data_IF_449062723975
#
_entry.id   IF_449062723975
#
_cell.length_a   1.000
_cell.length_b   1.000
_cell.length_c   1.000
_cell.angle_alpha   90.00
_cell.angle_beta   90.00
_cell.angle_gamma   90.00
#
_symmetry.space_group_name_H-M   'P 1'
#
loop_
_entity.id
_entity.type
_entity.pdbx_description
1 polymer ?
#
# COMPACT_ATOMS: atom_id res chain seq x y z
N UNK A 1 -2.04 14.33 -20.43
CA UNK A 1 -0.46 15.23 -21.29
C UNK A 1 -0.52 16.16 -20.01
N UNK A 2 0.75 16.52 -20.06
CA UNK A 2 1.27 17.67 -19.00
C UNK A 2 0.91 19.40 -19.30
N UNK A 3 0.29 19.95 -19.00
CA UNK A 3 -0.17 21.30 -18.75
C UNK A 3 0.74 22.08 -19.34
N UNK A 4 1.10 22.88 -20.21
CA UNK A 4 1.82 23.86 -20.77
C UNK A 4 2.64 24.56 -19.36
N UNK A 5 1.96 24.74 -18.34
CA UNK A 5 2.69 25.31 -16.84
C UNK A 5 3.92 24.21 -15.74
N UNK A 6 3.07 23.45 -15.86
CA UNK A 6 4.09 22.22 -15.45
C UNK A 6 5.15 21.65 -16.24
N UNK A 7 4.99 21.35 -18.09
CA UNK A 7 5.60 21.42 -18.95
C UNK A 7 6.90 22.25 -18.98
N UNK A 8 6.57 23.53 -18.82
CA UNK A 8 7.57 24.61 -18.63
C UNK A 8 8.45 24.74 -17.11
N UNK A 9 7.51 24.46 -16.39
CA UNK A 9 8.25 24.67 -14.77
C UNK A 9 9.40 23.61 -15.09
N UNK A 10 8.83 21.88 -15.64
CA UNK A 10 10.26 21.10 -15.80
C UNK A 10 11.30 20.88 -16.60
N UNK A 11 11.06 22.12 -18.14
CA UNK A 11 12.16 22.66 -18.28
C UNK A 11 12.94 23.12 -18.03
N UNK A 12 12.86 24.49 -17.08
CA UNK A 12 13.11 25.37 -16.41
C UNK A 12 14.33 24.72 -15.26
N UNK A 13 13.67 23.30 -14.38
CA UNK A 13 14.13 22.43 -13.50
C UNK A 13 15.41 21.73 -14.25
N UNK A 14 15.11 20.92 -15.33
CA UNK A 14 16.04 20.30 -16.33
C UNK A 14 17.21 21.12 -16.96
N UNK A 15 16.85 22.80 -17.20
CA UNK A 15 18.02 23.78 -17.41
C UNK A 15 18.89 24.02 -16.47
N UNK A 16 18.65 24.16 -14.85
CA UNK A 16 19.22 24.28 -13.97
C UNK A 16 20.50 22.85 -14.08
N UNK A 17 19.86 22.05 -14.11
CA UNK A 17 19.97 20.64 -13.47
C UNK A 17 21.39 21.58 -15.03
N UNK A 18 21.09 21.28 -15.83
CA UNK A 18 22.15 21.30 -16.83
C UNK A 18 22.87 22.25 -16.89
N UNK A 19 23.31 23.17 -16.15
CA UNK A 19 23.75 24.22 -15.67
C UNK A 19 24.75 24.11 -14.82
N UNK A 20 24.60 23.46 -13.75
CA UNK A 20 24.80 22.59 -12.39
C UNK A 20 25.79 21.98 -12.75
N UNK A 21 25.41 20.83 -13.48
CA UNK A 21 26.26 19.74 -13.97
C UNK A 21 27.72 20.24 -15.34
N UNK A 22 27.26 21.24 -15.48
CA UNK A 22 28.32 21.66 -16.48
C UNK A 22 29.39 22.52 -16.00
N UNK A 23 28.74 23.52 -15.13
CA UNK A 23 29.51 24.36 -13.78
C UNK A 23 30.55 23.48 -13.25
N UNK A 24 30.01 21.87 -12.95
CA UNK A 24 30.89 21.02 -12.27
C UNK A 24 31.50 20.23 -13.29
N UNK A 25 32.06 20.31 -14.19
CA UNK A 25 32.56 19.64 -15.40
C UNK A 25 32.27 17.90 -15.67
N UNK A 26 31.14 18.11 -15.06
CA UNK A 26 30.62 16.50 -15.63
C UNK A 26 29.93 16.27 -16.80
N UNK A 27 30.24 15.26 -17.29
CA UNK A 27 29.15 14.87 -18.58
C UNK A 27 27.64 14.06 -18.38
N UNK A 28 26.60 13.85 -19.22
CA UNK A 28 25.56 13.57 -18.87
C UNK A 28 26.09 11.65 -18.50
N UNK A 29 26.55 11.22 -18.86
CA UNK A 29 27.28 9.65 -19.06
C UNK A 29 27.79 9.91 -17.52
N UNK A 30 28.49 11.09 -17.42
CA UNK A 30 29.60 10.48 -16.11
C UNK A 30 28.63 10.83 -14.45
N UNK A 31 27.36 11.94 -14.94
CA UNK A 31 26.31 12.33 -13.86
C UNK A 31 25.71 11.24 -13.43
N UNK A 32 25.29 10.50 -14.37
CA UNK A 32 24.42 9.14 -14.56
C UNK A 32 25.34 8.03 -14.04
N UNK A 33 26.34 7.91 -14.07
CA UNK A 33 27.32 6.72 -13.42
C UNK A 33 27.27 7.00 -12.26
N UNK A 34 27.47 8.30 -11.67
CA UNK A 34 27.64 8.66 -9.81
C UNK A 34 26.41 8.70 -9.80
N UNK A 35 25.12 8.76 -10.19
CA UNK A 35 24.20 8.72 -9.83
C UNK A 35 23.43 7.33 -9.49
N UNK A 36 24.35 6.11 -9.99
CA UNK A 36 23.84 4.72 -10.59
C UNK A 36 22.29 4.73 -11.59
N UNK A 37 22.38 6.14 -12.62
CA UNK A 37 20.90 5.87 -13.40
C UNK A 37 21.47 5.96 -14.62
N UNK A 38 20.89 5.58 -16.20
CA UNK A 38 21.18 5.52 -17.24
C UNK A 38 21.21 6.96 -17.95
N UNK A 39 22.71 7.23 -18.42
CA UNK A 39 22.15 8.90 -19.34
C UNK A 39 21.42 8.82 -19.93
N UNK A 40 20.72 8.31 -20.74
CA UNK A 40 19.05 8.81 -20.88
C UNK A 40 18.32 9.52 -19.77
N UNK A 41 18.37 8.84 -18.47
CA UNK A 41 17.33 9.46 -17.74
C UNK A 41 18.00 10.86 -17.57
N UNK A 42 19.44 11.41 -17.05
CA UNK A 42 19.97 12.39 -17.19
C UNK A 42 19.37 13.56 -18.47
N UNK A 43 19.53 12.96 -19.37
CA UNK A 43 19.35 13.55 -20.75
C UNK A 43 17.95 13.86 -20.58
N UNK A 44 16.94 13.19 -20.16
CA UNK A 44 15.67 13.29 -20.28
C UNK A 44 15.09 14.21 -19.25
N UNK A 45 15.41 14.33 -17.92
CA UNK A 45 15.43 15.06 -16.98
C UNK A 45 15.92 16.91 -17.26
N UNK A 46 16.99 16.99 -18.41
CA UNK A 46 17.56 18.07 -18.44
C UNK A 46 16.21 18.52 -20.04
N UNK A 47 15.82 17.85 -20.35
CA UNK A 47 14.77 17.88 -20.95
C UNK A 47 13.15 18.04 -20.58
N UNK A 48 13.27 18.54 -19.02
CA UNK A 48 12.11 18.09 -18.47
C UNK A 48 11.28 17.09 -18.54
N UNK A 49 12.08 15.88 -18.84
CA UNK A 49 11.02 14.70 -18.75
C UNK A 49 10.93 14.26 -17.00
N UNK A 50 9.88 13.80 -16.62
CA UNK A 50 9.59 13.05 -15.30
C UNK A 50 10.39 12.41 -14.64
N UNK A 51 10.85 13.18 -13.16
CA UNK A 51 12.07 12.24 -12.14
C UNK A 51 11.60 11.91 -11.40
N UNK A 52 12.20 10.61 -10.71
CA UNK A 52 11.44 11.20 -9.02
C UNK A 52 12.14 11.82 -8.37
N UNK A 53 11.66 12.32 -6.88
CA UNK A 53 12.43 12.96 -5.75
C UNK A 53 13.64 12.94 -5.89
N UNK A 54 14.07 11.31 -5.37
CA UNK A 54 15.45 10.70 -5.31
C UNK A 54 15.96 10.93 -6.61
N UNK A 55 15.94 11.37 -7.71
CA UNK A 55 16.83 11.75 -8.29
C UNK A 55 17.32 13.07 -8.50
N UNK A 56 16.38 14.00 -8.09
CA UNK A 56 16.61 15.16 -7.48
C UNK A 56 17.24 15.25 -6.23
N UNK A 57 17.14 14.22 -5.26
CA UNK A 57 18.09 14.55 -4.20
C UNK A 57 19.46 14.01 -4.31
N UNK A 58 19.43 13.13 -4.93
CA UNK A 58 20.85 12.61 -5.82
C UNK A 58 21.94 13.40 -6.17
N UNK A 59 21.05 14.10 -7.20
CA UNK A 59 21.74 15.18 -8.18
C UNK A 59 22.09 16.53 -6.94
N UNK A 60 21.36 16.86 -5.70
CA UNK A 60 21.92 17.82 -4.83
C UNK A 60 22.76 17.41 -3.85
N UNK A 61 22.73 16.46 -3.59
CA UNK A 61 23.92 15.81 -2.86
C UNK A 61 25.50 15.48 -3.95
N UNK A 62 25.39 15.84 -5.07
CA UNK A 62 26.41 14.78 -5.34
C UNK A 62 26.87 16.33 -6.29
N UNK A 63 26.27 17.58 -7.09
CA UNK A 63 26.62 18.74 -7.03
C UNK A 63 26.57 19.90 -5.75
N UNK A 64 26.27 19.63 -5.02
CA UNK A 64 26.42 20.01 -3.75
C UNK A 64 25.32 21.30 -3.32
N UNK A 65 24.07 21.61 -4.14
CA UNK A 65 23.07 22.71 -4.14
C UNK A 65 22.28 22.82 -3.26
N UNK A 66 22.71 22.03 -2.09
CA UNK A 66 21.82 22.35 -0.90
C UNK A 66 20.45 22.06 -0.63
N UNK A 67 19.68 21.04 -1.80
CA UNK A 67 18.29 21.08 -1.77
C UNK A 67 17.63 21.91 -2.60
N UNK A 68 18.25 22.17 -3.72
CA UNK A 68 17.56 23.65 -4.90
C UNK A 68 17.08 22.63 -5.50
N UNK A 69 17.47 21.45 -6.48
CA UNK A 69 16.72 20.70 -7.19
C UNK A 69 15.73 20.16 -6.26
N UNK A 70 15.70 19.53 -5.36
CA UNK A 70 14.83 18.72 -5.02
C UNK A 70 13.62 19.62 -4.68
N UNK A 71 14.02 20.71 -4.02
CA UNK A 71 12.90 22.20 -3.96
C UNK A 71 11.87 21.97 -5.51
N UNK A 72 12.98 22.54 -6.44
CA UNK A 72 12.38 22.62 -7.42
C UNK A 72 11.59 21.81 -7.87
N UNK A 73 11.54 20.21 -8.01
CA UNK A 73 10.85 19.38 -8.10
C UNK A 73 9.97 19.07 -7.13
N UNK A 74 9.76 19.73 -6.04
CA UNK A 74 8.62 19.68 -5.04
C UNK A 74 7.38 20.57 -5.29
N UNK A 75 7.76 21.83 -5.90
CA UNK A 75 7.53 23.05 -6.64
C UNK A 75 6.46 22.49 -7.68
N UNK A 76 7.10 21.82 -8.72
CA UNK A 76 6.41 21.31 -10.06
C UNK A 76 5.85 20.21 -9.67
N UNK A 77 5.48 18.83 -8.63
CA UNK A 77 4.47 18.62 -8.40
C UNK A 77 3.60 19.12 -7.14
N UNK A 78 4.01 20.44 -6.94
CA UNK A 78 2.84 21.48 -6.17
C UNK A 78 2.21 21.71 -7.02
N UNK A 79 2.73 22.57 -8.63
CA UNK A 79 1.78 23.03 -9.37
C UNK A 79 0.82 21.96 -10.00
N UNK A 80 1.25 20.93 -10.45
CA UNK A 80 0.90 19.70 -10.95
C UNK A 80 -0.18 19.35 -9.82
N UNK A 81 -0.13 19.31 -8.82
CA UNK A 81 -0.86 18.61 -7.91
C UNK A 81 -2.50 19.66 -7.84
N UNK A 82 -2.29 20.75 -7.75
CA UNK A 82 -2.87 22.37 -7.69
C UNK A 82 -3.90 22.11 -9.33
N UNK A 83 -3.45 21.58 -10.33
CA UNK A 83 -3.82 21.54 -11.73
C UNK A 83 -4.86 20.35 -11.72
N UNK A 84 -4.54 19.27 -10.96
CA UNK A 84 -4.78 18.13 -11.09
C UNK A 84 -6.87 18.12 -10.47
N UNK A 85 -6.40 19.47 -8.91
CA UNK A 85 -7.60 19.65 -8.19
C UNK A 85 -8.81 20.76 -9.08
N UNK A 86 -7.75 21.54 -9.83
CA UNK A 86 -8.13 22.58 -10.43
C UNK A 86 -9.88 21.52 -11.85
N UNK A 87 -9.15 20.63 -12.60
CA UNK A 87 -9.33 19.92 -13.87
C UNK A 87 -10.68 18.87 -13.06
N UNK A 88 -10.15 18.48 -11.89
CA UNK A 88 -11.53 17.46 -11.18
C UNK A 88 -12.46 18.28 -10.59
N UNK A 89 -12.67 19.66 -10.13
CA UNK A 89 -13.37 20.64 -9.69
C UNK A 89 -13.73 21.02 -10.91
N UNK A 90 -13.59 21.53 -12.56
CA UNK A 90 -13.73 21.80 -13.23
C UNK A 90 -14.43 20.77 -14.09
N UNK A 91 -14.04 19.18 -13.95
CA UNK A 91 -14.82 18.36 -14.25
C UNK A 91 -15.97 17.94 -13.56
N UNK A 92 -16.15 18.30 -12.32
CA UNK A 92 -17.23 18.66 -11.56
C UNK A 92 -18.22 18.87 -11.38
N UNK A 93 -17.97 20.33 -11.76
CA UNK A 93 -18.85 21.79 -12.46
C UNK A 93 -19.65 21.42 -13.67
N UNK A 94 -19.06 20.72 -14.58
CA UNK A 94 -19.21 20.60 -15.56
C UNK A 94 -20.77 19.25 -16.20
N UNK A 95 -20.11 18.07 -14.78
CA UNK A 95 -21.15 17.01 -14.88
C UNK A 95 -22.85 17.29 -13.97
N UNK A 96 -22.48 18.44 -13.29
CA UNK A 96 -24.12 18.59 -12.80
C UNK A 96 -24.82 19.22 -13.97
N UNK A 97 -25.83 18.04 -14.17
CA UNK A 97 -26.86 18.02 -14.58
C UNK A 97 -27.66 18.97 -14.54
N UNK A 98 -28.33 20.49 -15.37
CA UNK A 98 -29.08 21.68 -15.12
C UNK A 98 -30.51 20.27 -15.45
N UNK A 99 -31.11 19.82 -13.99
CA UNK A 99 -32.42 19.61 -14.08
C UNK A 99 -32.69 20.27 -12.62
N UNK A 100 -33.32 21.17 -12.89
CA UNK A 100 -33.92 21.68 -11.79
C UNK A 100 -35.07 20.97 -11.70
N UNK A 101 -35.65 20.40 -10.37
CA UNK A 101 -37.01 20.21 -10.09
C UNK A 101 -36.24 19.42 -8.75
N UNK A 102 -36.64 20.16 -7.70
CA UNK A 102 -36.27 19.65 -6.18
C UNK A 102 -37.79 18.62 -5.79
N UNK A 103 -37.64 17.32 -5.73
CA UNK A 103 -38.14 16.66 -4.45
C UNK A 103 -38.02 17.20 -3.19
N UNK A 104 -38.70 17.62 -2.19
CA UNK A 104 -38.72 17.99 -0.98
C UNK A 104 -38.29 16.77 -0.30
N UNK A 105 -37.09 15.90 -0.06
CA UNK A 105 -36.80 14.93 0.64
C UNK A 105 -36.70 15.50 1.99
N UNK A 106 -37.68 14.88 2.92
CA UNK A 106 -37.34 15.46 4.16
C UNK A 106 -35.61 15.33 5.33
N UNK A 107 -35.43 16.11 5.84
CA UNK A 107 -34.04 16.20 5.96
C UNK A 107 -34.00 14.91 7.40
N UNK A 108 -33.36 14.24 7.58
CA UNK A 108 -32.47 13.86 9.03
C UNK A 108 -31.67 12.96 8.87
N UNK A 109 -31.32 12.07 7.63
CA UNK A 109 -30.65 10.64 8.10
C UNK A 109 -29.36 10.19 7.21
N UNK A 110 -29.26 11.43 6.02
CA UNK A 110 -28.00 11.06 5.27
C UNK A 110 -26.86 11.32 5.59
N UNK A 111 -26.67 11.68 6.70
CA UNK A 111 -25.15 12.16 7.81
C UNK A 111 -25.31 11.90 8.97
N UNK A 112 -25.97 11.06 9.29
CA UNK A 112 -25.92 10.27 10.72
C UNK A 112 -24.67 9.00 10.96
N UNK A 113 -24.25 9.65 11.99
CA UNK A 113 -22.85 8.71 11.97
C UNK A 113 -23.78 7.17 12.63
N UNK A 114 -22.96 6.42 11.73
CA UNK A 114 -23.72 4.88 12.27
C UNK A 114 -22.69 4.05 12.86
N UNK A 115 -23.14 3.38 13.70
CA UNK A 115 -21.72 1.88 14.16
C UNK A 115 -21.93 0.88 13.34
N UNK A 116 -20.73 0.17 13.54
CA UNK A 116 -21.04 -1.63 13.16
C UNK A 116 -19.66 -2.18 13.91
N UNK A 117 -19.96 -3.20 13.63
CA UNK A 117 -19.30 -4.50 14.01
C UNK A 117 -18.37 -4.36 12.88
N UNK A 118 -16.79 -5.04 13.21
CA UNK A 118 -15.85 -5.25 12.22
C UNK A 118 -14.43 -6.62 12.79
N UNK A 119 -14.25 -7.30 11.87
CA UNK A 119 -13.40 -7.89 12.58
C UNK A 119 -11.80 -7.23 11.64
N UNK A 120 -10.72 -7.14 12.28
CA UNK A 120 -9.84 -6.72 11.51
C UNK A 120 -9.06 -7.39 11.73
N UNK A 121 -8.46 -7.68 10.88
CA UNK A 121 -6.84 -8.56 10.30
C UNK A 121 -6.28 -7.24 9.98
N UNK A 122 -5.22 -7.80 10.45
CA UNK A 122 -3.50 -6.77 10.98
C UNK A 122 -2.88 -7.98 10.11
N UNK A 123 -1.74 -7.25 9.28
CA UNK A 123 -0.36 -8.21 8.49
C UNK A 123 0.80 -7.51 8.96
N UNK A 124 1.20 -7.80 9.72
CA UNK A 124 2.58 -6.93 10.38
C UNK A 124 3.61 -7.25 9.58
N UNK A 125 4.10 -6.59 8.36
CA UNK A 125 4.90 -7.45 7.63
C UNK A 125 6.48 -7.30 8.15
N UNK A 126 7.73 -7.88 8.21
CA UNK A 126 8.83 -7.72 8.14
C UNK A 126 10.01 -8.49 7.35
N UNK A 127 11.12 -8.08 7.05
CA UNK A 127 11.72 -9.26 6.21
C UNK A 127 12.77 -9.63 7.33
N UNK A 128 13.35 -10.46 7.93
CA UNK A 128 14.01 -11.06 8.94
C UNK A 128 15.41 -12.07 8.55
N UNK A 129 15.50 -12.34 6.86
CA UNK A 129 16.87 -13.05 6.22
C UNK A 129 16.18 -14.08 6.45
N UNK A 130 16.44 -15.16 5.13
CA UNK A 130 16.19 -16.39 5.13
C UNK A 130 16.96 -17.40 6.48
N UNK A 131 18.42 -17.36 6.56
CA UNK A 131 18.56 -17.98 7.47
C UNK A 131 18.29 -17.85 8.95
N UNK A 132 17.23 -16.74 9.51
CA UNK A 132 16.88 -15.98 10.82
C UNK A 132 15.18 -16.89 10.81
N UNK A 133 15.03 -16.88 9.29
CA UNK A 133 13.57 -17.38 8.94
C UNK A 133 13.40 -19.18 9.30
N UNK A 134 14.93 -19.87 8.96
CA UNK A 134 14.81 -21.28 8.99
C UNK A 134 15.38 -21.28 10.32
N UNK A 135 16.41 -20.72 11.17
CA UNK A 135 16.52 -20.96 12.93
C UNK A 135 15.02 -20.86 13.29
N UNK A 136 14.39 -19.67 13.17
CA UNK A 136 13.17 -19.31 13.94
C UNK A 136 12.09 -20.59 13.75
N UNK A 137 11.74 -21.37 12.61
CA UNK A 137 10.63 -22.34 12.01
C UNK A 137 11.71 -23.81 12.63
N UNK A 138 12.99 -23.22 13.01
CA UNK A 138 13.20 -25.11 13.50
C UNK A 138 13.34 -25.07 14.64
N UNK A 139 13.30 -23.89 15.56
CA UNK A 139 13.09 -24.10 17.05
C UNK A 139 11.89 -23.73 17.74
N UNK A 140 11.29 -23.59 16.79
CA UNK A 140 9.84 -23.57 17.45
C UNK A 140 8.66 -25.00 16.71
N UNK A 141 7.60 -24.89 17.66
CA UNK A 141 6.51 -26.01 16.92
C UNK A 141 5.63 -25.52 15.65
N UNK A 142 6.40 -24.96 14.81
CA UNK A 142 5.95 -24.41 13.29
C UNK A 142 5.01 -25.62 12.37
N UNK A 143 3.51 -25.42 12.34
CA UNK A 143 2.62 -25.73 11.90
C UNK A 143 3.13 -25.77 10.08
N UNK A 144 3.33 -26.68 9.11
CA UNK A 144 3.02 -26.16 7.76
C UNK A 144 1.67 -25.79 7.38
N UNK A 145 1.72 -24.76 5.95
CA UNK A 145 0.60 -24.11 5.43
C UNK A 145 -0.61 -24.84 4.73
N UNK A 146 -1.66 -24.79 5.34
CA UNK A 146 -3.10 -25.26 5.56
C UNK A 146 -3.05 -25.36 3.35
N UNK A 147 -3.67 -26.03 3.06
CA UNK A 147 -4.15 -26.31 1.17
C UNK A 147 -4.37 -24.73 0.64
N UNK A 148 -5.16 -24.05 1.51
CA UNK A 148 -5.64 -22.62 1.04
C UNK A 148 -4.41 -22.01 0.88
N UNK A 149 -3.66 -21.97 1.50
CA UNK A 149 -2.24 -20.91 1.20
C UNK A 149 -1.64 -21.01 -0.46
N UNK A 150 -1.09 -19.83 -0.77
CA UNK A 150 -1.07 -19.91 -1.89
C UNK A 150 0.78 -19.81 -2.20
N UNK A 151 1.26 -19.64 -1.17
CA UNK A 151 2.82 -19.76 -1.10
C UNK A 151 2.79 -20.33 0.17
N UNK A 152 3.52 -21.12 -0.07
CA UNK A 152 4.29 -22.06 1.19
C UNK A 152 5.07 -21.34 2.31
N UNK A 153 4.30 -21.53 3.56
CA UNK A 153 4.63 -20.91 4.44
C UNK A 153 4.59 -21.87 5.89
N UNK A 154 5.20 -21.58 7.26
CA UNK A 154 5.18 -22.16 8.27
C UNK A 154 4.20 -21.39 9.07
N UNK A 155 3.59 -21.50 10.04
CA UNK A 155 2.57 -20.88 11.09
C UNK A 155 2.83 -21.53 12.61
N UNK A 156 2.87 -20.31 13.49
CA UNK A 156 2.41 -20.64 15.03
C UNK A 156 1.63 -19.30 15.71
N UNK A 157 1.08 -20.19 16.53
CA UNK A 157 -0.19 -19.10 17.45
C UNK A 157 1.03 -18.35 17.95
N UNK A 158 0.81 -17.14 18.36
CA UNK A 158 1.56 -16.69 18.82
C UNK A 158 0.87 -15.12 19.93
N UNK A 159 1.43 -15.01 21.10
CA UNK A 159 0.89 -14.20 22.29
C UNK A 159 0.47 -12.53 21.51
N UNK A 160 -1.08 -11.99 21.74
CA UNK A 160 -1.32 -10.73 21.34
C UNK A 160 -2.16 -10.39 22.62
N UNK A 161 -1.83 -9.05 23.44
CA UNK A 161 -2.74 -9.05 24.77
C UNK A 161 -3.93 -8.32 23.92
N UNK A 162 -4.26 -8.40 22.50
CA UNK A 162 -5.66 -7.69 22.27
C UNK A 162 -6.30 -8.48 21.27
N UNK A 163 -5.73 -9.61 21.03
CA UNK A 163 -6.26 -10.31 19.89
C UNK A 163 -5.78 -11.94 19.84
N UNK A 164 -6.52 -12.19 18.88
CA UNK A 164 -5.79 -13.56 18.43
C UNK A 164 -4.38 -13.12 17.17
N UNK A 165 -3.55 -13.88 17.39
CA UNK A 165 -2.62 -13.61 16.60
C UNK A 165 -1.48 -14.96 16.13
N UNK A 166 -1.17 -15.04 15.00
CA UNK A 166 -0.16 -16.15 14.12
C UNK A 166 1.17 -15.16 13.70
N UNK A 167 2.05 -15.78 14.20
CA UNK A 167 3.30 -15.60 13.54
C UNK A 167 3.47 -16.76 11.53
N UNK A 168 3.57 -16.16 10.84
CA UNK A 168 3.44 -16.62 9.70
C UNK A 168 4.81 -16.48 9.22
N UNK A 169 5.89 -17.20 8.85
CA UNK A 169 7.12 -17.25 8.27
C UNK A 169 7.55 -17.86 7.20
N UNK A 170 7.89 -17.04 6.11
CA UNK A 170 8.44 -17.67 4.76
C UNK A 170 10.14 -18.23 4.66
N UNK A 171 9.79 -19.16 3.66
CA UNK A 171 11.83 -20.12 3.64
C UNK A 171 12.23 -18.70 2.83
N UNK A 172 11.78 -17.65 2.21
CA UNK A 172 12.64 -16.01 1.51
C UNK A 172 12.32 -15.83 2.64
N UNK A 173 12.58 -15.21 4.02
CA UNK A 173 12.95 -14.14 4.59
C UNK A 173 11.81 -13.46 5.12
N UNK A 174 10.66 -13.73 5.00
CA UNK A 174 9.48 -13.07 5.40
C UNK A 174 8.60 -13.48 6.82
N UNK A 175 8.79 -12.54 7.67
CA UNK A 175 7.26 -12.79 8.82
C UNK A 175 6.32 -11.90 8.69
N UNK A 176 4.90 -12.58 8.91
CA UNK A 176 4.11 -11.59 8.94
C UNK A 176 3.22 -12.09 10.08
N UNK A 177 3.00 -11.19 10.91
CA UNK A 177 2.20 -11.11 12.25
C UNK A 177 0.67 -11.21 11.73
N UNK A 178 -0.51 -12.00 11.64
CA UNK A 178 -1.38 -12.34 11.32
C UNK A 178 -2.54 -11.91 12.62
N UNK A 179 -2.70 -10.35 12.96
CA UNK A 179 -3.44 -10.23 14.00
C UNK A 179 -4.67 -9.32 14.06
N UNK A 180 -5.42 -10.74 14.52
CA UNK A 180 -7.26 -10.32 14.92
C UNK A 180 -7.76 -10.12 16.10
N UNK A 181 -8.80 -9.34 15.63
CA UNK A 181 -9.14 -7.97 16.79
C UNK A 181 -11.06 -7.86 16.27
N UNK A 182 -11.41 -8.02 16.91
CA UNK A 182 -13.12 -7.94 17.05
C UNK A 182 -13.51 -6.61 17.40
N UNK A 183 -14.20 -5.71 16.72
CA UNK A 183 -13.92 -4.28 16.86
C UNK A 183 -15.42 -4.09 17.10
N UNK A 184 -15.85 -3.30 17.86
CA UNK A 184 -17.33 -2.41 17.74
C UNK A 184 -17.22 -0.85 18.06
N UNK A 185 -17.33 -0.35 16.77
CA UNK A 185 -17.27 0.97 16.05
C UNK A 185 -18.93 1.69 16.20
N UNK A 186 -18.21 3.24 17.21
CA UNK A 186 -19.48 3.65 17.09
C UNK A 186 -19.49 4.47 15.46
N UNK A 187 -18.42 4.89 14.85
CA UNK A 187 -18.55 5.50 13.40
C UNK A 187 -17.35 5.05 12.74
N UNK A 188 -16.82 5.41 11.60
CA UNK A 188 -15.55 5.29 11.06
C UNK A 188 -14.63 5.81 11.13
N UNK A 189 -14.75 7.26 12.18
CA UNK A 189 -13.81 8.21 12.32
C UNK A 189 -13.70 7.41 13.54
N UNK A 190 -13.89 6.68 14.50
CA UNK A 190 -13.73 6.63 15.24
C UNK A 190 -12.49 4.50 14.92
N UNK A 191 -12.98 4.28 13.78
CA UNK A 191 -12.06 3.42 13.23
C UNK A 191 -10.73 4.50 12.77
N UNK A 192 -10.83 5.26 12.44
CA UNK A 192 -9.46 5.73 11.65
C UNK A 192 -8.34 6.38 12.76
N UNK A 193 -9.40 6.61 13.58
CA UNK A 193 -8.33 7.26 14.65
C UNK A 193 -7.68 6.03 15.85
N UNK A 194 -8.63 4.77 15.84
CA UNK A 194 -7.91 3.72 16.45
C UNK A 194 -6.87 2.24 15.11
N UNK A 195 -6.97 2.99 14.63
CA UNK A 195 -5.97 1.96 13.55
C UNK A 195 -4.72 2.95 13.19
N UNK A 196 -4.95 4.30 13.19
CA UNK A 196 -3.69 4.89 13.43
C UNK A 196 -2.77 4.82 14.77
N UNK A 197 -3.30 4.66 15.68
CA UNK A 197 -3.00 4.15 17.42
C UNK A 197 -2.22 3.05 17.25
N UNK A 198 -2.79 2.10 17.08
CA UNK A 198 -2.85 0.70 16.90
C UNK A 198 -1.68 -0.14 16.13
N UNK A 199 -1.64 0.95 14.41
CA UNK A 199 -0.57 0.80 13.80
C UNK A 199 0.99 0.85 14.32
N UNK A 200 0.98 1.77 15.08
CA UNK A 200 2.28 2.21 15.76
C UNK A 200 2.52 1.28 16.92
N UNK A 201 1.45 1.09 17.58
CA UNK A 201 1.66 0.37 18.97
C UNK A 201 2.19 -1.40 18.28
N UNK A 202 1.63 -1.62 17.70
CA UNK A 202 1.61 -3.12 16.65
C UNK A 202 2.89 -3.46 15.91
N UNK A 203 3.34 -1.74 15.24
CA UNK A 203 4.88 -2.00 14.70
C UNK A 203 5.85 -2.25 15.50
N UNK A 204 6.01 -1.38 16.67
CA UNK A 204 6.93 -1.15 18.13
C UNK A 204 6.82 -2.78 18.54
N UNK A 205 5.68 -3.69 18.86
CA UNK A 205 5.29 -4.56 19.34
C UNK A 205 6.06 -5.94 18.39
N UNK A 206 5.69 -5.82 17.49
CA UNK A 206 6.15 -7.14 16.32
C UNK A 206 7.86 -7.25 15.88
N UNK A 207 8.45 -5.64 16.05
CA UNK A 207 9.91 -5.03 16.31
C UNK A 207 10.35 -5.81 17.25
N UNK A 208 10.00 -5.69 18.56
CA UNK A 208 10.33 -6.16 19.74
C UNK A 208 10.70 -7.75 19.63
N UNK A 209 9.40 -8.24 19.41
CA UNK A 209 9.27 -9.74 19.39
C UNK A 209 9.81 -10.07 18.41
N UNK A 210 10.01 -9.59 17.24
CA UNK A 210 10.84 -10.35 16.20
C UNK A 210 12.54 -10.32 16.37
N UNK A 211 13.22 -9.00 16.91
CA UNK A 211 14.21 -9.02 17.24
C UNK A 211 14.79 -10.38 18.59
N UNK A 212 13.91 -10.73 19.45
CA UNK A 212 13.90 -11.36 20.67
C UNK A 212 14.11 -13.09 19.98
N UNK A 213 13.04 -13.13 18.81
CA UNK A 213 13.11 -14.73 17.45
C UNK A 213 14.07 -14.68 17.33
N UNK A 214 15.22 -13.28 16.32
CA UNK A 214 16.30 -13.89 15.45
C UNK A 214 17.66 -13.55 16.33
N UNK A 215 17.07 -12.66 17.41
CA UNK A 215 18.42 -12.37 18.26
C UNK A 215 18.96 -11.34 17.20
N UNK A 216 18.57 -10.41 16.09
CA UNK A 216 19.15 -9.69 15.72
C UNK A 216 18.23 -8.24 15.82
N UNK A 217 19.30 -7.17 16.01
CA UNK A 217 18.57 -5.85 16.63
C UNK A 217 18.24 -4.77 15.31
N UNK A 218 19.01 -5.36 13.83
CA UNK A 218 18.30 -4.50 12.58
C UNK A 218 17.32 -5.38 12.15
N UNK A 219 16.46 -6.04 12.81
CA UNK A 219 14.93 -6.20 12.39
C UNK A 219 14.61 -5.23 12.64
N UNK A 220 13.38 -5.16 11.94
CA UNK A 220 12.04 -4.15 12.38
C UNK A 220 11.13 -4.52 11.81
N UNK A 221 9.76 -4.30 11.82
CA UNK A 221 8.28 -4.28 11.42
C UNK A 221 8.29 -3.79 10.41
N UNK A 222 8.47 -3.66 8.75
CA UNK A 222 8.21 -2.36 7.83
C UNK A 222 6.83 -2.10 7.39
N UNK A 223 5.78 -2.52 8.18
CA UNK A 223 4.53 -1.60 7.81
C UNK A 223 3.38 -2.87 8.23
N UNK A 224 2.27 -2.04 8.40
CA UNK A 224 1.03 -2.73 8.58
C UNK A 224 -0.44 -2.46 7.85
N UNK A 225 -1.17 -3.61 7.23
CA UNK A 225 -1.99 -3.26 6.00
C UNK A 225 -3.18 -4.00 6.93
N UNK A 226 -4.12 -3.57 6.66
CA UNK A 226 -5.72 -4.12 7.85
C UNK A 226 -6.57 -4.56 6.51
N UNK A 227 -7.31 -5.73 6.46
CA UNK A 227 -8.20 -5.78 5.92
C UNK A 227 -9.72 -6.11 7.09
N UNK A 228 -10.81 -5.50 6.52
CA UNK A 228 -11.76 -5.44 7.86
C UNK A 228 -12.71 -5.89 6.78
N UNK A 229 -13.24 -7.22 8.08
CA UNK A 229 -14.39 -7.93 7.42
C UNK A 229 -15.32 -7.15 8.46
N UNK A 230 -16.92 -6.49 7.76
CA UNK A 230 -17.89 -5.69 8.23
C UNK A 230 -18.77 -6.68 8.29
N UNK A 231 -19.23 -6.81 9.92
CA UNK A 231 -20.71 -7.63 10.20
C UNK A 231 -21.60 -6.04 10.51
N UNK A 232 -22.93 -6.62 10.70
CA UNK A 232 -23.76 -5.78 11.09
C UNK A 232 -23.51 -3.99 11.06
N UNK A 233 -23.32 -3.37 9.49
CA UNK A 233 -23.65 -1.74 9.54
C UNK A 233 -25.01 -1.57 9.61
N UNK A 234 -24.24 -0.44 10.57
CA UNK A 234 -25.96 0.47 11.00
C UNK A 234 -26.43 1.58 9.85
N UNK A 235 -25.14 1.51 8.83
CA UNK A 235 -25.81 2.92 7.52
C UNK A 235 -26.94 2.25 6.91
N UNK A 236 -27.98 3.54 6.67
CA UNK A 236 -28.94 3.27 5.43
C UNK A 236 -28.30 2.52 4.12
N UNK A 237 -28.99 1.55 3.17
CA UNK A 237 -28.45 1.25 1.94
C UNK A 237 -27.79 1.92 1.08
N UNK A 238 -28.24 3.20 1.01
CA UNK A 238 -27.75 4.44 0.13
C UNK A 238 -26.52 4.57 0.72
N UNK A 239 -25.74 4.56 2.17
CA UNK A 239 -24.57 5.38 2.47
C UNK A 239 -23.78 3.89 2.36
N UNK A 240 -23.82 2.57 2.41
CA UNK A 240 -23.60 1.23 2.39
C UNK A 240 -21.90 1.48 1.93
N UNK A 241 -22.36 1.69 0.70
CA UNK A 241 -21.25 1.77 -0.36
C UNK A 241 -20.00 2.87 -0.51
N UNK A 242 -20.47 3.75 0.31
CA UNK A 242 -19.39 4.87 0.30
C UNK A 242 -19.03 4.91 1.70
N UNK A 243 -19.50 4.18 2.85
CA UNK A 243 -18.90 3.72 4.69
C UNK A 243 -18.16 3.00 3.81
N UNK A 244 -18.40 1.86 3.38
CA UNK A 244 -17.45 0.40 2.78
C UNK A 244 -16.24 1.31 2.06
N UNK A 245 -16.53 1.94 1.19
CA UNK A 245 -15.11 2.89 0.39
C UNK A 245 -14.43 3.84 1.58
N UNK A 246 -14.93 4.29 2.56
CA UNK A 246 -14.21 4.91 3.43
C UNK A 246 -13.37 4.46 5.01
N UNK A 247 -14.34 3.09 4.65
CA UNK A 247 -13.41 2.40 5.83
C UNK A 247 -12.38 1.51 4.86
N UNK A 248 -12.22 1.35 3.77
CA UNK A 248 -10.79 1.13 2.86
C UNK A 248 -10.27 1.96 2.98
N UNK A 249 -10.35 2.98 2.62
CA UNK A 249 -9.21 4.35 2.79
C UNK A 249 -9.69 5.14 4.16
N UNK A 250 -9.56 4.94 5.72
CA UNK A 250 -10.16 5.66 6.71
C UNK A 250 -8.99 6.86 6.77
N UNK A 251 -7.93 7.09 6.27
CA UNK A 251 -6.95 8.01 6.57
C UNK A 251 -7.26 9.09 6.37
N UNK A 252 -8.30 9.46 4.94
CA UNK A 252 -9.03 10.31 4.24
C UNK A 252 -9.63 11.32 5.29
N UNK A 253 -10.06 10.63 6.46
CA UNK A 253 -10.80 11.02 7.56
C UNK A 253 -9.85 12.26 8.47
N UNK A 254 -8.53 11.75 8.51
CA UNK A 254 -7.44 12.40 9.65
C UNK A 254 -6.88 13.59 8.62
N UNK A 255 -6.42 14.23 9.48
CA UNK A 255 -5.25 15.28 9.06
C UNK A 255 -4.05 15.04 8.72
N UNK A 256 -3.15 15.29 8.13
CA UNK A 256 -1.95 14.70 8.12
C UNK A 256 -0.97 14.81 9.15
N UNK A 257 -1.42 15.50 10.04
CA UNK A 257 -0.19 15.70 10.70
C UNK A 257 -1.08 15.42 12.36
N UNK A 258 -2.22 14.40 12.06
CA UNK A 258 -3.22 13.93 13.45
C UNK A 258 -2.29 13.42 14.29
N UNK A 259 -2.71 14.49 15.66
CA UNK A 259 -2.05 13.83 17.15
C UNK A 259 -2.90 13.86 17.88
N UNK A 260 -3.44 12.44 18.60
CA UNK A 260 -4.80 12.04 19.10
C UNK A 260 -5.15 12.70 20.16
N UNK A 261 -6.08 13.75 19.87
CA UNK A 261 -6.56 14.88 20.58
C UNK A 261 -8.06 14.85 20.37
N UNK A 262 -8.90 15.03 21.40
CA UNK A 262 -10.46 15.42 21.15
C UNK A 262 -10.78 16.23 20.13
N UNK A 263 -9.98 17.48 19.40
CA UNK A 263 -10.56 18.06 18.45
C UNK A 263 -10.11 17.71 17.18
N UNK A 264 -9.45 16.06 16.73
CA UNK A 264 -8.99 15.21 16.00
C UNK A 264 -10.63 14.69 15.93
N UNK A 265 -10.91 13.86 16.60
CA UNK A 265 -12.35 13.23 16.75
C UNK A 265 -13.63 13.93 16.39
N UNK A 266 -13.69 15.37 17.00
CA UNK A 266 -14.75 15.81 16.24
C UNK A 266 -14.41 16.29 14.48
N UNK A 267 -13.44 16.92 14.13
CA UNK A 267 -13.03 16.78 12.93
C UNK A 267 -13.02 15.55 11.77
N UNK A 268 -12.75 14.70 12.11
CA UNK A 268 -13.06 13.46 11.66
C UNK A 268 -14.44 12.61 11.60
N UNK A 269 -15.04 13.16 12.48
CA UNK A 269 -16.50 13.05 12.52
C UNK A 269 -17.36 13.96 11.67
N UNK A 270 -16.74 15.24 11.57
CA UNK A 270 -17.31 15.93 10.59
C UNK A 270 -16.98 15.36 9.07
N UNK A 271 -15.65 14.91 8.80
CA UNK A 271 -15.32 14.40 7.64
C UNK A 271 -15.96 13.51 6.92
N UNK A 272 -16.08 12.26 7.91
CA UNK A 272 -17.32 11.60 7.57
C UNK A 272 -18.16 11.53 7.12
N UNK A 273 -19.14 12.80 8.32
CA UNK A 273 -20.33 13.31 7.78
C UNK A 273 -20.39 13.63 6.42
N UNK A 274 -19.88 14.39 5.78
CA UNK A 274 -19.03 14.73 4.56
C UNK A 274 -19.24 13.97 3.35
N UNK A 275 -18.06 12.63 3.88
CA UNK A 275 -18.14 11.99 2.57
C UNK A 275 -19.90 11.59 2.72
N UNK A 276 -20.31 10.97 3.37
CA UNK A 276 -21.51 10.01 3.27
C UNK A 276 -22.85 10.90 3.21
N UNK A 277 -22.54 12.37 3.35
CA UNK A 277 -23.36 13.11 2.26
C UNK A 277 -23.46 13.34 0.72
N UNK A 278 -22.17 13.73 0.32
CA UNK A 278 -21.59 13.89 -0.67
C UNK A 278 -21.52 12.95 -1.75
N UNK A 279 -20.73 11.96 -1.15
CA UNK A 279 -20.85 10.45 -1.84
C UNK A 279 -18.74 10.85 -1.61
N UNK A 280 -18.24 9.30 -1.95
CA UNK A 280 -17.04 8.66 -1.63
C UNK A 280 -16.74 9.08 -2.82
N UNK A 281 -14.99 9.50 -3.03
CA UNK A 281 -14.37 9.95 -4.60
C UNK A 281 -14.12 8.05 -5.58
N UNK A 282 -13.43 7.62 -4.48
CA UNK A 282 -13.54 6.05 -5.30
C UNK A 282 -12.35 5.90 -5.50
N UNK A 283 -11.17 7.24 -5.77
CA UNK A 283 -10.12 7.45 -6.07
C UNK A 283 -9.15 6.28 -5.83
N UNK A 284 -8.70 5.17 -6.41
CA UNK A 284 -7.51 4.36 -5.91
C UNK A 284 -8.37 3.05 -5.37
N UNK A 285 -9.89 3.00 -5.68
CA UNK A 285 -10.16 2.48 -4.74
C UNK A 285 -10.45 0.79 -6.06
N UNK A 286 -10.85 -0.05 -6.01
CA UNK A 286 -11.75 -1.42 -6.89
C UNK A 286 -12.22 -2.36 -6.00
N UNK A 287 -13.57 -1.95 -6.38
CA UNK A 287 -14.56 -2.89 -6.12
C UNK A 287 -14.72 -4.56 -6.10
N UNK A 288 -15.17 -4.66 -5.61
CA UNK A 288 -15.21 -6.83 -5.86
C UNK A 288 -16.45 -6.64 -5.06
N UNK A 289 -16.65 -8.13 -5.42
CA UNK A 289 -17.42 -8.79 -4.69
C UNK A 289 -18.81 -9.64 -5.53
N UNK A 290 -19.89 -9.62 -5.25
CA UNK A 290 -21.38 -10.08 -6.14
C UNK A 290 -22.56 -9.06 -5.50
N UNK A 291 -22.79 -8.63 -6.47
CA UNK A 291 -23.83 -7.71 -6.07
C UNK A 291 -25.30 -8.79 -5.65
N UNK A 292 -26.10 -8.51 -4.33
CA UNK A 292 -26.75 -9.03 -3.45
C UNK A 292 -26.44 -10.26 -2.80
N UNK A 293 -24.55 -10.42 -2.85
CA UNK A 293 -24.56 -11.54 -2.01
C UNK A 293 -23.32 -11.04 -1.09
N UNK A 294 -21.87 -10.08 -1.43
CA UNK A 294 -21.27 -9.37 -0.92
C UNK A 294 -20.80 -7.69 -1.31
N UNK A 295 -20.13 -7.23 -0.71
CA UNK A 295 -19.49 -6.04 -1.23
C UNK A 295 -18.39 -6.01 -1.38
N UNK A 296 -17.32 -5.45 -2.05
CA UNK A 296 -16.09 -6.01 -1.37
C UNK A 296 -15.15 -4.55 -1.76
N UNK A 297 -14.56 -4.01 -1.19
CA UNK A 297 -13.34 -2.75 -1.93
C UNK A 297 -11.50 -3.06 -1.37
N UNK A 298 -11.20 -2.99 -1.99
CA UNK A 298 -9.49 -2.58 -1.95
C UNK A 298 -8.91 -1.76 -2.68
N UNK A 299 -7.83 -1.49 -1.69
CA UNK A 299 -7.12 -0.14 -2.13
C UNK A 299 -5.63 0.05 -1.31
N UNK A 300 -4.89 0.92 -1.88
CA UNK A 300 -3.92 0.76 -1.34
C UNK A 300 -3.58 0.80 0.49
N UNK A 301 -4.53 1.07 1.14
CA UNK A 301 -4.77 1.91 2.35
C UNK A 301 -5.23 0.60 2.89
N UNK A 302 -5.88 -0.46 2.22
CA UNK A 302 -6.29 -1.73 2.85
C UNK A 302 -7.89 -2.25 1.84
N UNK A 303 -8.51 -3.06 2.87
CA UNK A 303 -9.35 -4.00 2.15
C UNK A 303 -10.78 -4.25 3.18
N UNK A 304 -11.62 -3.88 2.48
CA UNK A 304 -12.95 -4.66 3.25
C UNK A 304 -13.81 -5.30 2.36
N UNK A 305 -14.95 -6.00 3.51
CA UNK A 305 -15.54 -6.88 2.65
C UNK A 305 -16.52 -6.73 3.70
N UNK A 306 -17.77 -6.80 3.31
CA UNK A 306 -19.08 -7.21 4.02
C UNK A 306 -20.13 -8.20 2.89
N UNK A 307 -20.14 -9.90 3.86
CA UNK A 307 -21.24 -10.36 2.83
C UNK A 307 -22.81 -10.59 3.53
N UNK A 308 -23.41 -10.08 2.19
CA UNK A 308 -24.88 -9.97 3.09
C UNK A 308 -25.49 -12.02 3.24
N UNK A 309 -24.63 -12.17 2.13
CA UNK A 309 -25.16 -13.87 2.21
C UNK A 309 -23.97 -14.84 2.24
N UNK A 310 -23.75 -14.91 3.73
CA UNK A 310 -22.49 -15.94 3.98
C UNK A 310 -21.99 -17.32 3.59
N UNK A 311 -23.39 -17.61 3.07
CA UNK A 311 -23.29 -19.35 2.49
C UNK A 311 -22.79 -18.95 1.13
N UNK A 312 -22.77 -17.67 0.63
CA UNK A 312 -22.75 -17.93 -0.84
C UNK A 312 -21.20 -16.73 -1.18
N UNK A 313 -21.22 -15.60 0.01
CA UNK A 313 -20.00 -14.99 -0.06
C UNK A 313 -18.57 -15.53 -0.18
N UNK A 314 -17.93 -15.00 -0.41
CA UNK A 314 -16.17 -15.70 0.14
C UNK A 314 -16.02 -15.76 1.12
N UNK A 315 -15.63 -16.81 1.66
CA UNK A 315 -14.74 -16.89 2.75
C UNK A 315 -13.73 -16.24 3.90
N UNK A 316 -13.98 -15.53 4.79
CA UNK A 316 -12.81 -14.53 5.20
C UNK A 316 -11.59 -15.02 5.42
N UNK A 317 -11.25 -16.62 5.57
CA UNK A 317 -9.87 -17.20 5.35
C UNK A 317 -9.82 -16.91 3.79
N UNK A 318 -10.56 -17.12 2.86
CA UNK A 318 -9.67 -16.83 1.04
C UNK A 318 -9.36 -15.16 1.43
N UNK A 319 -9.74 -13.93 1.92
CA UNK A 319 -9.71 -12.89 1.91
C UNK A 319 -8.14 -12.90 2.56
N UNK A 320 -8.26 -13.48 3.66
CA UNK A 320 -7.06 -13.50 4.80
C UNK A 320 -6.02 -14.48 3.52
N UNK A 321 -5.95 -15.14 3.49
CA UNK A 321 -5.09 -16.08 2.64
C UNK A 321 -4.68 -15.42 1.37
N UNK A 322 -5.17 -14.71 0.30
CA UNK A 322 -5.10 -13.81 -1.02
C UNK A 322 -4.16 -12.43 -0.02
N UNK A 323 -4.36 -11.93 1.15
CA UNK A 323 -3.68 -11.10 1.81
C UNK A 323 -2.27 -11.56 1.88
N UNK A 324 -1.87 -12.70 2.87
CA UNK A 324 -0.87 -12.89 3.33
C UNK A 324 -0.04 -13.29 1.90
N UNK A 325 -0.82 -14.03 0.88
CA UNK A 325 0.12 -14.24 -0.20
C UNK A 325 0.30 -12.88 -0.78
N UNK A 326 -0.11 -12.26 -0.81
CA UNK A 326 0.11 -10.62 -1.32
C UNK A 326 1.13 -10.13 -0.85
N UNK A 327 1.11 -9.62 0.49
CA UNK A 327 1.80 -9.15 1.48
C UNK A 327 3.34 -9.83 1.68
N UNK A 328 3.38 -11.02 1.66
CA UNK A 328 4.42 -11.62 1.85
C UNK A 328 5.85 -11.57 0.71
N UNK A 329 5.00 -11.33 -0.77
CA UNK A 329 5.65 -10.87 -2.10
C UNK A 329 5.79 -9.63 -1.79
N UNK A 330 5.10 -8.48 -1.88
CA UNK A 330 5.39 -7.08 -1.19
C UNK A 330 6.49 -6.60 -0.64
N UNK A 331 6.42 -7.55 0.97
CA UNK A 331 7.43 -7.29 1.76
C UNK A 331 9.08 -7.70 1.13
N UNK A 332 8.76 -9.09 0.50
CA UNK A 332 10.40 -9.69 0.21
C UNK A 332 10.75 -8.63 -1.42
N UNK A 333 9.39 -8.14 -2.17
CA UNK A 333 9.68 -6.96 -3.25
C UNK A 333 10.57 -6.17 -2.76
N UNK A 334 9.75 -5.39 -1.44
CA UNK A 334 10.72 -4.18 -1.11
C UNK A 334 11.84 -4.45 -0.12
N UNK A 335 12.35 -5.44 0.21
CA UNK A 335 13.41 -5.87 0.74
C UNK A 335 14.72 -5.88 -0.40
N UNK A 336 14.27 -6.23 -1.78
CA UNK A 336 15.34 -6.46 -2.60
C UNK A 336 15.70 -5.19 -3.40
N UNK A 337 14.32 -4.45 -3.47
CA UNK A 337 14.26 -2.85 -3.51
C UNK A 337 15.51 -2.30 -2.71
N UNK A 338 15.21 -2.50 -2.03
CA UNK A 338 15.99 -1.59 -0.58
C UNK A 338 17.58 -1.82 -0.81
N UNK A 339 17.63 -2.96 -0.95
CA UNK A 339 19.22 -3.62 -1.24
C UNK A 339 19.72 -2.55 -2.26
N UNK A 340 19.06 -2.39 -3.26
CA UNK A 340 19.58 -2.10 -4.38
C UNK A 340 19.99 -0.54 -4.25
N UNK A 341 19.20 -0.08 -3.83
CA UNK A 341 18.24 1.39 -3.47
C UNK A 341 19.91 2.45 -2.38
N UNK A 342 20.22 0.82 -1.52
CA UNK A 342 21.21 1.03 -0.80
C UNK A 342 22.48 0.96 -1.10
N UNK A 343 22.75 0.67 -2.52
CA UNK A 343 24.13 0.42 -3.44
C UNK A 343 24.12 -1.19 -3.40
N UNK A 344 23.45 -1.90 -2.38
CA UNK A 344 24.13 -3.83 -2.14
C UNK A 344 23.44 -4.08 -3.54
N UNK A 345 24.16 -4.94 -3.35
CA UNK A 345 23.30 -6.27 -4.39
C UNK A 345 23.03 -7.61 -3.36
N UNK A 346 21.44 -7.23 -3.90
CA UNK A 346 20.44 -8.59 -2.90
C UNK A 346 21.10 -9.77 -2.72
N UNK A 347 21.16 -10.10 -1.30
CA UNK A 347 21.58 -11.44 -0.82
C UNK A 347 20.00 -12.02 -1.07
N UNK A 348 20.07 -13.53 -2.03
CA UNK A 348 18.79 -13.90 -2.52
C UNK A 348 19.04 -15.60 -2.56
N UNK A 349 18.77 -16.17 -1.57
CA UNK A 349 18.71 -17.70 -1.29
C UNK A 349 18.60 -18.26 -3.01
N UNK A 350 19.27 -19.36 -3.49
CA UNK A 350 19.45 -19.56 -4.71
C UNK A 350 17.75 -20.20 -5.06
N UNK A 351 17.15 -21.16 -4.16
CA UNK A 351 15.71 -21.82 -4.20
C UNK A 351 14.48 -20.51 -4.67
N UNK A 352 15.12 -18.90 -3.76
CA UNK A 352 14.39 -17.80 -4.32
C UNK A 352 14.29 -16.48 -4.64
N UNK A 353 15.29 -16.88 -5.86
CA UNK A 353 15.49 -15.92 -7.15
C UNK A 353 15.08 -15.73 -7.78
N UNK A 354 15.23 -14.74 -8.93
CA UNK A 354 13.94 -14.57 -9.82
C UNK A 354 13.10 -15.44 -10.05
N UNK A 355 13.28 -17.02 -10.91
CA UNK A 355 12.80 -18.21 -10.81
C UNK A 355 11.41 -18.02 -10.09
N UNK A 356 11.60 -18.31 -8.70
CA UNK A 356 10.77 -17.68 -7.75
C UNK A 356 9.90 -16.92 -7.85
N UNK A 357 10.21 -15.63 -7.87
CA UNK A 357 9.44 -14.26 -7.95
C UNK A 357 8.50 -14.56 -9.47
N UNK A 358 9.03 -15.03 -10.14
CA UNK A 358 8.24 -15.21 -11.28
C UNK A 358 7.35 -15.98 -11.33
N UNK A 359 7.38 -17.33 -10.57
CA UNK A 359 6.71 -18.39 -10.59
C UNK A 359 5.57 -17.59 -9.06
N UNK A 360 5.90 -17.17 -8.41
CA UNK A 360 4.99 -16.11 -7.60
C UNK A 360 4.12 -15.14 -7.77
N UNK A 361 4.71 -14.65 -9.35
CA UNK A 361 3.49 -13.93 -9.83
C UNK A 361 2.67 -14.52 -10.80
N UNK A 362 3.22 -15.02 -11.42
CA UNK A 362 2.22 -16.23 -12.17
C UNK A 362 1.08 -16.59 -10.91
N UNK A 363 1.26 -17.44 -10.17
CA UNK A 363 0.17 -17.76 -8.91
C UNK A 363 -0.90 -16.27 -8.53
N UNK A 364 -0.17 -15.09 -8.61
CA UNK A 364 -0.62 -14.57 -7.95
C UNK A 364 -2.04 -13.42 -8.86
N UNK A 365 -1.25 -13.78 -10.25
CA UNK A 365 -2.23 -13.37 -11.50
C UNK A 365 -3.02 -13.81 -12.49
N UNK A 366 -3.12 -15.25 -12.01
CA UNK A 366 -3.36 -16.04 -13.19
C UNK A 366 -4.16 -16.96 -12.79
N UNK A 367 -5.55 -16.96 -13.34
CA UNK A 367 -6.49 -17.42 -12.73
C UNK A 367 -6.38 -18.93 -12.35
N UNK A 368 -6.98 -19.68 -11.24
CA UNK A 368 -7.03 -21.12 -11.17
C UNK A 368 -8.06 -21.60 -12.07
N UNK A 369 -7.98 -23.15 -12.32
CA UNK A 369 -9.15 -23.83 -13.24
C UNK A 369 -10.30 -24.14 -12.08
N UNK A 370 -10.64 -23.63 -11.02
CA UNK A 370 -11.44 -23.75 -9.97
C UNK A 370 -11.99 -22.58 -9.21
N UNK A 371 -11.30 -21.65 -9.87
CA UNK A 371 -11.20 -20.27 -9.08
C UNK A 371 -12.75 -19.49 -9.75
N UNK A 372 -13.59 -19.58 -8.67
CA UNK A 372 -15.15 -18.84 -8.90
C UNK A 372 -14.93 -17.49 -9.23
N UNK A 373 -15.75 -17.00 -9.64
CA UNK A 373 -15.51 -15.85 -10.53
C UNK A 373 -15.61 -14.37 -8.87
N UNK A 374 -16.57 -14.80 -8.05
CA UNK A 374 -16.01 -13.72 -6.96
C UNK A 374 -14.17 -14.29 -6.53
N UNK A 375 -13.74 -14.93 -6.54
CA UNK A 375 -12.06 -15.28 -6.17
C UNK A 375 -11.75 -14.43 -6.94
N UNK A 376 -11.55 -14.32 -8.10
CA UNK A 376 -10.76 -13.96 -9.37
C UNK A 376 -11.29 -12.41 -9.00
N UNK A 377 -12.58 -11.95 -9.08
CA UNK A 377 -12.27 -10.27 -8.62
C UNK A 377 -11.90 -9.67 -7.74
N UNK A 378 -11.52 -10.88 -6.09
CA UNK A 378 -11.21 -9.98 -5.30
C UNK A 378 -9.24 -10.34 -5.31
N UNK A 379 -9.16 -11.13 -6.39
CA UNK A 379 -7.48 -11.30 -6.29
C UNK A 379 -7.06 -10.04 -7.24
N UNK A 380 -8.13 -10.35 -8.33
CA UNK A 380 -7.65 -8.78 -8.90
C UNK A 380 -7.36 -7.82 -8.63
N UNK A 381 -8.65 -7.01 -7.48
CA UNK A 381 -8.83 -5.32 -6.94
C UNK A 381 -7.28 -5.92 -6.42
N UNK A 382 -7.26 -6.58 -5.59
CA UNK A 382 -6.22 -6.77 -4.10
C UNK A 382 -4.79 -6.58 -4.94
N UNK A 383 -4.35 -7.49 -6.03
CA UNK A 383 -3.40 -7.27 -6.62
C UNK A 383 -2.96 -5.99 -7.02
N UNK A 384 -3.86 -5.61 -7.93
CA UNK A 384 -3.33 -4.28 -8.81
C UNK A 384 -3.58 -3.01 -7.51
N UNK A 385 -4.51 -3.23 -6.49
CA UNK A 385 -4.53 -2.01 -5.98
C UNK A 385 -3.06 -2.03 -4.19
N UNK A 386 -2.28 -3.02 -4.14
CA UNK A 386 -1.21 -3.22 -3.46
C UNK A 386 0.15 -2.85 -4.38
N UNK A 387 -0.27 -2.31 -5.77
CA UNK A 387 1.07 -1.92 -6.66
C UNK A 387 1.83 -3.26 -6.63
N UNK A 388 1.55 -4.34 -6.35
CA UNK A 388 2.79 -5.59 -5.96
C UNK A 388 3.36 -6.20 -7.18
N UNK A 389 2.63 -5.82 -8.25
CA UNK A 389 3.02 -6.55 -9.83
C UNK A 389 4.03 -5.51 -10.38
N UNK A 390 3.98 -4.28 -10.20
CA UNK A 390 5.33 -3.44 -10.93
C UNK A 390 6.53 -3.70 -9.85
N UNK A 391 6.55 -3.72 -8.84
CA UNK A 391 7.38 -4.38 -7.55
C UNK A 391 8.00 -5.64 -7.65
N UNK A 392 7.13 -6.80 -7.95
CA UNK A 392 7.50 -7.89 -8.62
C UNK A 392 8.36 -7.58 -9.99
N UNK A 393 8.19 -6.74 -11.08
CA UNK A 393 8.74 -6.44 -12.07
C UNK A 393 10.33 -6.73 -11.88
N UNK A 394 10.29 -5.11 -11.02
CA UNK A 394 11.62 -5.03 -10.98
C UNK A 394 12.12 -5.79 -10.05
N UNK A 395 12.23 -6.17 -8.80
CA UNK A 395 12.40 -7.16 -8.21
C UNK A 395 12.93 -8.86 -8.93
N UNK A 396 12.33 -8.93 -10.07
CA UNK A 396 12.50 -10.12 -10.91
C UNK A 396 13.79 -9.87 -11.78
N UNK A 397 13.64 -8.34 -12.31
CA UNK A 397 15.13 -7.65 -13.11
C UNK A 397 16.35 -8.06 -12.60
N UNK A 398 15.85 -7.15 -10.87
CA UNK A 398 17.40 -7.57 -10.02
C UNK A 398 18.12 -8.59 -9.94
N UNK A 399 16.71 -9.27 -9.52
CA UNK A 399 17.51 -10.36 -9.36
C UNK A 399 18.46 -10.80 -10.31
N UNK A 400 17.27 -11.09 -11.54
CA UNK A 400 18.37 -11.35 -12.75
C UNK A 400 19.74 -11.20 -12.73
N UNK A 401 20.38 -9.66 -12.75
CA UNK A 401 20.77 -9.07 -12.95
C UNK A 401 21.85 -9.78 -11.87
N UNK A 402 21.51 -9.72 -10.54
CA UNK A 402 22.71 -10.23 -9.43
C UNK A 402 23.15 -11.74 -9.89
N UNK A 403 22.28 -12.60 -10.12
CA UNK A 403 22.79 -14.21 -10.83
C UNK A 403 23.52 -13.94 -11.79
N UNK A 404 23.21 -12.70 -12.52
CA UNK A 404 24.91 -12.98 -14.07
C UNK A 404 26.08 -12.33 -13.72
N UNK A 405 26.05 -11.88 -12.62
CA UNK A 405 27.17 -11.36 -11.76
C UNK A 405 27.99 -12.48 -11.28
N UNK A 406 27.46 -12.87 -10.70
CA UNK A 406 27.76 -14.01 -9.68
C UNK A 406 28.63 -15.11 -10.36
N UNK A 407 28.34 -15.23 -12.23
CA UNK A 407 28.90 -16.42 -12.54
C UNK A 407 30.28 -15.60 -13.62
N UNK A 408 30.60 -14.58 -13.12
CA UNK A 408 32.38 -14.29 -14.29
C UNK A 408 33.02 -14.24 -13.11
#
# INVERSE_FOLDING_TARGET
MATDAVAEARKTLGRKLRGLREASGYTQQELAHLLGYSRPRVAGAERGESCSALFWQGCDKLLKTGGMLASGHEEVEGIRRTEAREAAEAERIRRVPLSSSAPQVTEDKAGELAGFVARSHKFIAAFIGSSSAEQVTSSGEFQGSGPSQWISCQSIPFAHSSGQCDLHIWPFGVAIFHLVEDLTLPNIASLALWRMRSYSENMAWATANLRQLTGHEDVSASYVLSAYWVTDPEWPEENLDDALRTICTPRILLQREAQFLESEREQAEQAERRILTNGHDGSGIEPFGLSGVSIGHASWSGVVYHPFSPDQALAESDLVACELATQSMWAYCEYINRQVESGLDPDLPEPHGWRFLRGAKSRLVNPRPQETGQHRAMRDAIVKTSGLLEHLDQAIDIARQSQSQGTS
#
